data_IF_091595078279
#
_entry.id   IF_091595078279
#
_cell.length_a   1.000
_cell.length_b   1.000
_cell.length_c   1.000
_cell.angle_alpha   90.00
_cell.angle_beta   90.00
_cell.angle_gamma   90.00
#
_symmetry.space_group_name_H-M   'P 1'
#
loop_
_entity.id
_entity.type
_entity.pdbx_description
1 polymer ?
#
# COMPACT_ATOMS: atom_id res chain seq x y z
N UNK A 1 -12.46 -2.98 13.45
CA UNK A 1 -11.31 -2.04 12.34
C UNK A 1 -11.39 -2.57 10.69
N UNK A 2 -11.56 -1.75 10.09
CA UNK A 2 -12.09 -2.15 8.65
C UNK A 2 -10.74 -2.68 7.78
N UNK A 3 -10.41 -3.56 7.27
CA UNK A 3 -8.78 -4.00 7.13
C UNK A 3 -9.01 -3.02 5.23
N UNK A 4 -10.22 -4.07 5.17
CA UNK A 4 -10.93 -3.05 3.48
C UNK A 4 -10.13 -1.56 3.15
N UNK A 5 -10.63 -0.71 4.41
CA UNK A 5 -10.30 0.54 4.40
C UNK A 5 -8.68 0.66 4.49
N UNK A 6 -7.73 -0.36 5.46
CA UNK A 6 -6.60 0.10 6.03
C UNK A 6 -6.00 -0.38 4.68
N UNK A 7 -4.68 0.39 5.00
CA UNK A 7 -3.47 0.00 3.97
C UNK A 7 -2.31 -0.17 5.18
N UNK A 8 -1.46 -1.61 4.33
CA UNK A 8 -0.37 -1.64 4.68
C UNK A 8 0.59 -0.95 4.42
N UNK A 9 1.91 -0.64 4.26
CA UNK A 9 2.88 -0.04 3.56
C UNK A 9 4.21 -1.06 4.39
N UNK A 10 4.71 -1.56 3.50
CA UNK A 10 6.11 -2.65 3.43
C UNK A 10 6.95 -2.15 2.40
N UNK A 11 8.31 -2.92 2.79
CA UNK A 11 9.41 -2.72 1.50
C UNK A 11 9.88 -4.56 1.20
N UNK A 12 9.18 -5.38 1.78
CA UNK A 12 9.66 -7.03 1.48
C UNK A 12 8.11 -7.46 0.64
N UNK A 13 8.50 -8.77 -0.28
CA UNK A 13 7.64 -9.65 -0.45
C UNK A 13 6.53 -10.03 0.66
N UNK A 14 7.57 -10.21 1.74
CA UNK A 14 6.51 -10.69 2.64
C UNK A 14 5.67 -10.24 3.00
N UNK A 15 5.67 -9.08 3.36
CA UNK A 15 4.69 -7.69 3.55
C UNK A 15 3.80 -7.87 2.79
N UNK A 16 3.76 -7.82 0.70
CA UNK A 16 3.10 -8.24 0.20
C UNK A 16 1.97 -9.29 0.41
N UNK A 17 2.56 -10.79 0.80
CA UNK A 17 2.05 -12.02 0.96
C UNK A 17 1.14 -11.80 2.31
N UNK A 18 1.82 -10.85 3.55
CA UNK A 18 0.98 -10.41 4.93
C UNK A 18 -0.12 -9.87 4.45
N UNK A 19 0.16 -8.97 3.86
CA UNK A 19 -1.23 -8.10 3.38
C UNK A 19 -2.36 -8.36 3.01
N UNK A 20 -1.78 -9.33 1.69
CA UNK A 20 -2.71 -10.25 0.88
C UNK A 20 -3.56 -11.07 2.22
N UNK A 21 -2.87 -11.89 2.84
CA UNK A 21 -3.17 -12.92 3.67
C UNK A 21 -3.71 -12.61 4.81
N UNK A 22 -3.42 -11.09 5.24
CA UNK A 22 -5.06 -10.05 6.20
C UNK A 22 -6.04 -9.43 5.42
N UNK A 23 -6.00 -9.62 4.27
CA UNK A 23 -7.15 -9.26 3.00
C UNK A 23 -7.07 -7.90 3.34
N UNK A 24 -5.73 -7.07 3.45
CA UNK A 24 -5.36 -5.70 3.70
C UNK A 24 -4.67 -4.88 2.32
N UNK A 25 -5.10 -3.78 1.97
CA UNK A 25 -4.20 -3.58 1.07
C UNK A 25 -2.80 -3.00 1.28
N UNK A 26 -2.21 -3.46 0.07
CA UNK A 26 -0.70 -2.97 0.10
C UNK A 26 -0.02 -1.64 -0.67
N UNK A 27 1.08 -0.97 -0.16
CA UNK A 27 1.60 -0.42 -0.94
C UNK A 27 2.97 -1.06 -0.81
N UNK A 28 3.74 -1.45 -1.61
CA UNK A 28 5.43 -1.46 -1.83
C UNK A 28 6.37 -0.59 -1.83
N UNK A 29 6.80 -0.19 -0.61
CA UNK A 29 7.69 0.97 -0.48
C UNK A 29 9.51 0.52 -1.60
N UNK A 30 9.32 0.35 -2.79
CA UNK A 30 10.55 -0.31 -3.69
C UNK A 30 11.81 0.54 -3.85
N UNK A 31 12.25 0.44 -2.36
CA UNK A 31 13.89 0.40 -2.16
C UNK A 31 15.29 0.17 -3.43
N UNK A 32 16.05 0.02 -2.90
CA UNK A 32 17.62 0.07 -3.91
C UNK A 32 17.61 -1.76 -3.89
N UNK A 33 16.95 -2.37 -2.86
CA UNK A 33 17.17 -4.17 -2.54
C UNK A 33 15.89 -4.34 -2.85
N UNK A 34 14.84 -3.76 -3.65
CA UNK A 34 13.72 -4.38 -3.89
C UNK A 34 13.56 -5.38 -4.95
N UNK A 35 13.33 -6.79 -4.29
CA UNK A 35 13.49 -7.97 -5.42
C UNK A 35 11.99 -7.81 -5.36
N UNK A 36 11.26 -7.08 -6.18
CA UNK A 36 9.85 -7.08 -6.67
C UNK A 36 9.33 -8.47 -7.42
N UNK A 37 10.37 -9.31 -8.20
CA UNK A 37 10.46 -10.50 -9.44
C UNK A 37 9.05 -11.25 -9.03
N UNK A 38 8.01 -11.24 -7.77
CA UNK A 38 7.61 -12.37 -7.76
C UNK A 38 5.95 -11.78 -6.50
N UNK A 39 6.00 -10.55 -6.39
CA UNK A 39 5.14 -10.00 -5.48
C UNK A 39 4.19 -8.74 -6.89
N UNK A 40 2.89 -8.90 -6.52
CA UNK A 40 1.83 -8.04 -7.38
C UNK A 40 1.16 -6.85 -6.22
N UNK A 41 1.77 -6.10 -5.99
CA UNK A 41 1.25 -4.65 -4.86
C UNK A 41 0.37 -4.28 -5.47
N UNK A 42 -0.80 -3.92 -4.61
CA UNK A 42 -1.62 -2.99 -5.68
C UNK A 42 -0.97 -1.48 -5.68
N UNK A 43 -0.10 -0.74 -5.08
CA UNK A 43 0.48 -0.10 -5.61
C UNK A 43 2.40 -0.16 -4.70
N UNK A 44 2.73 0.67 -5.84
CA UNK A 44 4.13 0.57 -5.87
C UNK A 44 4.60 2.36 -5.56
N UNK A 45 5.62 2.76 -4.07
CA UNK A 45 5.75 4.04 -4.02
C UNK A 45 7.67 3.98 -3.68
N UNK A 46 8.32 4.75 -4.35
CA UNK A 46 10.11 5.16 -4.20
C UNK A 46 10.44 5.67 -2.45
N UNK A 47 9.26 5.36 -2.00
CA UNK A 47 9.61 5.90 -0.40
C UNK A 47 8.23 6.36 0.77
N UNK A 48 8.46 6.02 1.53
CA UNK A 48 7.38 5.95 2.87
C UNK A 48 6.67 7.38 2.27
N UNK A 49 7.42 8.25 2.28
CA UNK A 49 6.81 9.99 1.90
C UNK A 49 5.83 9.66 1.00
N UNK A 50 6.07 8.85 -0.57
CA UNK A 50 5.25 9.12 -1.42
C UNK A 50 3.85 8.02 -1.09
N UNK A 51 4.39 6.98 -0.49
CA UNK A 51 3.41 6.22 -0.40
C UNK A 51 2.10 6.70 1.32
N UNK A 52 2.71 7.65 1.47
CA UNK A 52 1.83 8.61 2.63
C UNK A 52 1.15 9.33 1.88
N UNK A 53 1.62 10.18 0.83
CA UNK A 53 1.26 10.88 0.64
C UNK A 53 0.02 10.36 -0.85
N UNK A 54 0.22 9.22 -1.47
CA UNK A 54 -0.66 8.10 -2.30
C UNK A 54 -2.09 8.08 -0.99
N UNK A 55 -1.65 7.06 -0.13
CA UNK A 55 -2.78 7.33 1.27
C UNK A 55 -3.63 8.63 1.31
N UNK A 56 -3.35 10.11 1.55
CA UNK A 56 -3.84 10.69 2.05
C UNK A 56 -4.45 11.41 0.24
N UNK A 57 -4.01 11.09 -0.58
CA UNK A 57 -4.98 11.54 -2.03
C UNK A 57 -6.07 10.71 -2.02
N UNK A 58 -5.89 9.27 -1.60
CA UNK A 58 -7.15 8.39 -1.76
C UNK A 58 -8.41 8.93 -0.60
N UNK A 59 -7.75 9.38 0.84
CA UNK A 59 -8.56 9.32 1.51
C UNK A 59 -9.55 11.03 1.17
N UNK A 60 -9.14 11.75 0.28
CA UNK A 60 -9.31 13.24 -0.28
C UNK A 60 -10.62 12.91 -0.91
N UNK A 61 -10.13 11.84 -1.89
CA UNK A 61 -10.66 11.64 -3.19
C UNK A 61 -12.56 10.71 -2.41
N UNK A 62 -12.38 9.78 -1.35
CA UNK A 62 -13.28 9.12 -1.25
C UNK A 62 -14.36 9.91 -0.11
N UNK A 63 -13.78 11.31 0.59
CA UNK A 63 -14.47 11.82 1.41
C UNK A 63 -14.76 13.21 0.58
N UNK A 64 -14.85 13.33 -0.73
CA UNK A 64 -15.34 14.10 -1.55
C UNK A 64 -16.39 13.22 -2.70
N UNK A 65 -16.55 12.37 -2.89
CA UNK A 65 -17.27 11.14 -3.47
C UNK A 65 -18.35 10.92 -2.67
N UNK A 66 -18.65 11.06 -1.16
CA UNK A 66 -19.62 11.35 -0.70
C UNK A 66 -20.61 12.29 0.06
N UNK A 67 -19.94 13.50 -0.79
CA UNK A 67 -21.04 14.35 -0.65
C UNK A 67 -21.41 15.25 -1.51
#
# INVERSE_FOLDING_TARGET
MDLERSWMVGDSWKDVEAARAAGCRIIFVAGAHADAGTCKPERVAASLAEAAEMILREMRRRTAASG
#
